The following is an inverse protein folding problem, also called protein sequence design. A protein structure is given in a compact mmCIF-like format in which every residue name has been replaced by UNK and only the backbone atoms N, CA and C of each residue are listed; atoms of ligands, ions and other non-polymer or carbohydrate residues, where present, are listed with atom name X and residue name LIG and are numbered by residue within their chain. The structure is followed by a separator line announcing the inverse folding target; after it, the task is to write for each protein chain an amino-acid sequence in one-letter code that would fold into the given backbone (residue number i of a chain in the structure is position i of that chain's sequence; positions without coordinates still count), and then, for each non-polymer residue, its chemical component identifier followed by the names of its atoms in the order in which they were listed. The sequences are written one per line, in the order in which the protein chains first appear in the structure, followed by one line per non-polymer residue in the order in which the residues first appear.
data_IF_484768731005
#
_entry.id   IF_484768731005
#
_cell.length_a   1.000
_cell.length_b   1.000
_cell.length_c   1.000
_cell.angle_alpha   90.00
_cell.angle_beta   90.00
_cell.angle_gamma   90.00
#
_symmetry.space_group_name_H-M   'P 1'
#
loop_
_entity.id
_entity.type
_entity.pdbx_description
1 polymer ?
#
# COMPACT_ATOMS: atom_id res chain seq x y z
N UNK A 1 19.08 -21.44 -21.65
CA UNK A 1 17.19 -21.17 -21.32
C UNK A 1 17.73 -19.96 -20.48
N UNK A 2 17.08 -18.50 -20.55
CA UNK A 2 17.04 -17.92 -19.79
C UNK A 2 16.21 -17.84 -19.14
N UNK A 3 16.13 -18.27 -17.89
CA UNK A 3 15.03 -18.11 -16.70
C UNK A 3 14.18 -16.49 -17.01
N UNK A 4 12.96 -16.35 -17.02
CA UNK A 4 12.32 -15.03 -16.96
C UNK A 4 12.12 -14.33 -15.30
N UNK A 5 13.08 -13.62 -14.96
CA UNK A 5 12.88 -12.91 -14.03
C UNK A 5 11.56 -12.81 -13.73
N UNK A 6 10.79 -13.06 -12.38
CA UNK A 6 9.86 -12.75 -12.16
C UNK A 6 10.20 -11.70 -11.05
N UNK A 7 10.42 -10.25 -11.57
CA UNK A 7 10.39 -8.95 -10.25
C UNK A 7 8.93 -8.82 -10.37
N UNK A 8 8.72 -8.32 -8.78
CA UNK A 8 7.62 -7.75 -8.10
C UNK A 8 8.04 -6.10 -7.94
N UNK A 9 7.61 -5.54 -8.46
CA UNK A 9 7.94 -3.93 -7.97
C UNK A 9 6.58 -3.28 -7.12
N UNK A 10 7.40 -3.11 -5.93
CA UNK A 10 6.38 -2.38 -4.75
C UNK A 10 7.10 -1.00 -4.89
N UNK A 11 6.13 0.28 -5.40
CA UNK A 11 6.48 1.43 -5.39
C UNK A 11 6.15 1.94 -3.41
N UNK A 12 7.26 1.76 -2.70
CA UNK A 12 7.15 2.98 -1.88
C UNK A 12 7.21 4.24 -2.29
N UNK A 13 6.43 5.10 -1.95
CA UNK A 13 6.51 6.42 -2.14
C UNK A 13 7.24 7.37 -2.20
N UNK A 14 8.36 6.70 -1.46
CA UNK A 14 9.85 7.57 -0.94
C UNK A 14 10.88 6.75 -1.94
N UNK A 15 11.26 5.58 -2.27
CA UNK A 15 12.53 4.85 -3.11
C UNK A 15 12.31 3.55 -3.82
N UNK A 16 11.80 3.60 -4.49
CA UNK A 16 11.08 1.84 -5.52
C UNK A 16 12.17 0.83 -5.01
N UNK A 17 11.85 -0.39 -4.79
CA UNK A 17 12.43 -1.53 -4.42
C UNK A 17 12.73 -2.37 -5.71
N UNK A 18 14.06 -2.94 -5.87
CA UNK A 18 13.60 -4.25 -6.67
C UNK A 18 13.89 -5.27 -6.22
N UNK A 19 12.77 -6.70 -6.37
CA UNK A 19 12.84 -7.73 -5.81
C UNK A 19 13.14 -8.71 -6.47
N UNK A 20 14.54 -9.63 -6.33
CA UNK A 20 14.57 -10.50 -7.19
C UNK A 20 14.88 -11.97 -6.48
N UNK A 21 14.82 -13.10 -7.45
CA UNK A 21 14.97 -14.72 -6.51
C UNK A 21 16.38 -14.67 -6.68
N UNK A 22 17.18 -15.01 -6.52
CA UNK A 22 18.46 -15.22 -6.77
C UNK A 22 18.78 -16.83 -5.62
N UNK A 23 19.67 -17.61 -7.15
CA UNK A 23 20.20 -18.98 -6.66
C UNK A 23 21.52 -18.65 -6.74
N UNK A 24 22.10 -19.22 -5.12
CA UNK A 24 23.27 -18.96 -5.21
C UNK A 24 24.26 -20.24 -6.08
N UNK A 25 25.74 -19.88 -5.89
CA UNK A 25 27.07 -21.92 -6.17
C UNK A 25 26.55 -22.15 -5.37
N UNK A 26 26.27 -22.50 -4.19
CA UNK A 26 26.43 -23.53 -3.13
C UNK A 26 25.09 -23.94 -3.22
N UNK A 27 23.81 -23.79 -4.08
CA UNK A 27 22.77 -24.28 -4.06
C UNK A 27 21.18 -23.71 -2.99
N UNK A 28 21.79 -22.15 -2.20
CA UNK A 28 21.24 -21.79 -1.33
C UNK A 28 20.28 -20.76 -2.51
N UNK A 29 19.01 -20.80 -2.12
CA UNK A 29 18.29 -19.84 -3.00
C UNK A 29 17.22 -19.04 -2.14
N UNK A 30 17.30 -16.93 -2.08
CA UNK A 30 17.16 -16.08 -1.47
C UNK A 30 16.84 -15.30 -1.85
N UNK A 31 15.78 -14.76 -1.15
CA UNK A 31 15.43 -13.20 -2.10
C UNK A 31 16.07 -12.42 -1.41
N UNK A 32 16.47 -11.20 -2.69
CA UNK A 32 17.09 -10.19 -2.20
C UNK A 32 16.24 -8.73 -2.96
N UNK A 33 15.95 -7.69 -1.85
CA UNK A 33 15.67 -6.87 -2.17
C UNK A 33 16.16 -5.39 -2.20
N UNK A 34 16.41 -4.60 -2.53
CA UNK A 34 17.43 -3.83 -3.27
C UNK A 34 16.80 -2.42 -3.29
N UNK A 35 17.24 -1.44 -2.79
CA UNK A 35 16.80 0.07 -3.11
C UNK A 35 17.11 0.63 -4.42
N UNK A 36 16.79 1.43 -5.12
CA UNK A 36 16.84 1.10 -6.75
C UNK A 36 18.24 2.73 -6.42
N UNK A 37 17.64 3.23 -5.64
CA UNK A 37 18.55 4.96 -5.39
C UNK A 37 19.88 4.41 -4.65
N UNK A 38 20.97 4.90 -4.89
CA UNK A 38 22.09 5.14 -3.75
C UNK A 38 21.84 5.78 -2.90
N UNK A 39 22.74 5.54 -1.68
CA UNK A 39 22.73 7.03 -0.45
C UNK A 39 23.55 7.66 -0.93
N UNK A 40 24.42 8.53 -0.44
CA UNK A 40 24.62 10.12 0.01
C UNK A 40 26.08 9.41 -0.45
N UNK A 41 26.33 8.50 -0.29
CA UNK A 41 27.48 7.74 0.05
C UNK A 41 27.78 6.78 -1.53
N UNK A 42 26.67 6.37 -2.63
CA UNK A 42 26.98 5.90 -3.62
C UNK A 42 26.69 4.50 -3.85
N UNK A 43 26.30 3.76 -2.17
CA UNK A 43 25.65 2.45 -1.61
C UNK A 43 24.40 2.36 -1.65
N UNK A 44 23.73 1.07 -2.10
CA UNK A 44 22.45 0.50 -2.15
C UNK A 44 22.06 0.03 -0.66
N UNK A 45 21.23 0.02 -0.41
CA UNK A 45 20.69 -0.57 0.97
C UNK A 45 20.44 -1.84 0.34
N UNK A 46 20.53 -3.24 0.78
CA UNK A 46 19.84 -4.67 0.67
C UNK A 46 19.62 -5.72 1.19
N UNK A 47 18.39 -6.06 1.49
CA UNK A 47 18.33 -7.30 2.15
C UNK A 47 18.18 -8.46 1.83
N UNK A 48 18.56 -9.70 2.28
CA UNK A 48 18.21 -10.86 1.61
C UNK A 48 17.07 -11.68 2.78
N UNK A 49 16.83 -12.35 2.31
CA UNK A 49 15.32 -13.28 2.88
C UNK A 49 15.38 -14.36 2.22
N UNK A 50 15.20 -15.63 2.58
CA UNK A 50 14.78 -16.95 2.75
C UNK A 50 13.54 -16.77 2.16
N UNK A 51 13.58 -17.64 1.23
CA UNK A 51 11.93 -18.20 0.73
C UNK A 51 10.88 -18.23 1.65
N UNK A 52 10.85 -18.84 2.72
CA UNK A 52 10.16 -18.99 3.82
C UNK A 52 10.12 -17.70 4.59
N UNK A 53 10.85 -17.32 5.01
CA UNK A 53 10.59 -15.78 5.88
C UNK A 53 10.13 -14.48 4.56
N UNK A 54 10.54 -14.20 3.35
CA UNK A 54 9.78 -13.88 2.30
C UNK A 54 8.30 -14.08 1.64
N UNK A 55 7.91 -15.31 2.32
CA UNK A 55 6.56 -15.69 1.97
C UNK A 55 5.43 -15.76 3.02
N UNK A 56 6.40 -15.84 4.34
CA UNK A 56 5.48 -14.61 6.05
C UNK A 56 5.59 -13.55 5.82
N UNK A 57 6.50 -12.64 5.06
CA UNK A 57 6.39 -11.30 4.97
C UNK A 57 5.16 -11.40 4.17
N UNK A 58 4.86 -11.81 2.64
CA UNK A 58 4.05 -11.41 1.73
C UNK A 58 2.89 -12.03 2.56
N UNK A 59 2.41 -12.87 2.92
CA UNK A 59 1.91 -13.49 3.54
C UNK A 59 0.70 -12.91 5.04
N UNK A 60 1.68 -11.99 5.64
CA UNK A 60 1.31 -10.66 6.43
C UNK A 60 0.42 -9.62 5.94
N UNK A 61 1.10 -8.91 4.85
CA UNK A 61 1.07 -7.68 3.83
C UNK A 61 -0.71 -8.20 3.36
N UNK A 62 -0.60 -9.13 2.87
CA UNK A 62 -1.98 -10.07 2.20
C UNK A 62 -3.33 -9.60 3.19
N UNK A 63 -3.11 -10.06 4.26
CA UNK A 63 -3.39 -10.49 5.67
C UNK A 63 -4.21 -8.97 6.05
N UNK A 64 -3.07 -8.01 6.33
CA UNK A 64 -2.91 -7.25 7.18
C UNK A 64 -4.20 -6.30 5.44
N UNK A 65 -3.61 -6.14 4.41
CA UNK A 65 -4.68 -5.55 3.20
C UNK A 65 -6.32 -6.28 3.51
N UNK A 66 -6.30 -7.26 3.63
CA UNK A 66 -7.64 -8.10 3.75
C UNK A 66 -8.58 -7.25 4.36
N UNK A 67 -7.75 -7.44 6.17
CA UNK A 67 -8.73 -6.85 7.24
C UNK A 67 -8.05 -5.13 7.52
N UNK A 68 -7.68 -4.57 6.35
CA UNK A 68 -7.68 -3.09 6.67
C UNK A 68 -8.95 -2.64 5.82
N UNK A 69 -9.30 -3.42 4.20
CA UNK A 69 -10.37 -3.23 3.63
C UNK A 69 -11.22 -3.76 4.36
N UNK A 70 -11.76 -4.78 5.37
CA UNK A 70 -12.70 -5.37 5.99
C UNK A 70 -13.48 -4.38 6.43
N UNK A 71 -12.02 -3.76 7.53
CA UNK A 71 -12.74 -2.74 8.36
C UNK A 71 -13.12 -1.20 7.48
N UNK A 72 -12.40 -0.77 6.50
CA UNK A 72 -13.32 -0.01 5.97
C UNK A 72 -14.81 0.48 5.18
N UNK A 73 -14.88 -0.99 4.54
CA UNK A 73 -16.26 -1.50 4.59
C UNK A 73 -17.16 -1.43 5.93
N UNK A 74 -16.64 -1.79 6.70
CA UNK A 74 -17.42 -1.95 7.92
C UNK A 74 -18.15 -0.63 8.32
N UNK A 75 -16.66 0.38 8.66
CA UNK A 75 -17.04 1.87 8.99
C UNK A 75 -17.59 2.61 7.77
N UNK A 76 -17.37 2.15 6.56
CA UNK A 76 -18.39 2.73 5.61
C UNK A 76 -20.23 2.68 5.48
N UNK A 77 -20.30 1.12 6.23
CA UNK A 77 -21.86 0.66 6.10
C UNK A 77 -22.20 1.41 7.47
N UNK A 78 -21.41 1.57 8.20
CA UNK A 78 -22.01 1.94 9.41
C UNK A 78 -22.35 3.89 9.31
N UNK A 79 -21.93 4.47 8.09
CA UNK A 79 -22.21 5.99 8.02
C UNK A 79 -23.75 5.37 7.57
N UNK A 80 -24.49 6.53 8.07
CA UNK A 80 -25.82 7.16 7.95
C UNK A 80 -25.31 8.26 6.18
N UNK A 81 -26.76 8.45 5.76
CA UNK A 81 -26.39 8.77 4.04
C UNK A 81 -26.63 10.59 4.26
N UNK A 82 -27.04 11.20 6.06
CA UNK A 82 -26.86 12.21 5.76
C UNK A 82 -25.36 12.95 6.27
N UNK A 83 -24.77 12.10 7.38
CA UNK A 83 -23.11 12.03 6.86
C UNK A 83 -22.13 11.71 5.75
N UNK A 84 -22.94 10.85 5.31
CA UNK A 84 -22.08 10.86 3.71
C UNK A 84 -22.42 12.13 2.65
N UNK A 85 -23.43 12.56 2.80
CA UNK A 85 -23.54 14.26 2.33
C UNK A 85 -22.77 15.19 2.97
N UNK A 86 -22.79 15.29 4.05
CA UNK A 86 -22.02 15.69 4.73
C UNK A 86 -20.72 16.13 4.78
N UNK A 87 -20.12 14.88 4.02
CA UNK A 87 -18.98 14.40 3.74
C UNK A 87 -19.02 15.30 2.42
N UNK A 88 -19.40 14.96 1.60
CA UNK A 88 -19.62 14.94 0.10
C UNK A 88 -19.55 16.89 -0.28
N UNK A 89 -20.54 17.54 0.83
CA UNK A 89 -20.39 18.88 1.19
C UNK A 89 -19.59 19.31 1.24
N UNK A 90 -18.69 19.58 2.40
CA UNK A 90 -17.38 20.16 2.71
C UNK A 90 -16.29 19.23 1.43
N UNK A 91 -16.23 18.35 0.87
CA UNK A 91 -15.35 18.24 0.28
C UNK A 91 -15.63 19.12 -1.62
N UNK A 92 -16.93 19.41 -1.66
CA UNK A 92 -17.32 20.17 -2.55
C UNK A 92 -17.52 21.50 -2.55
N UNK A 93 -16.87 21.87 -0.80
CA UNK A 93 -16.58 23.49 -1.06
C UNK A 93 -15.09 23.57 -0.72
N UNK A 94 -14.31 22.46 -0.77
CA UNK A 94 -12.65 22.96 -1.01
C UNK A 94 -11.98 22.31 -0.05
N UNK A 95 -12.62 21.40 0.84
CA UNK A 95 -11.83 20.71 2.14
C UNK A 95 -11.35 19.17 0.98
N UNK A 96 -10.08 19.05 1.39
CA UNK A 96 -9.12 18.18 1.45
C UNK A 96 -9.37 16.54 1.91
N UNK A 97 -9.92 15.64 1.40
CA UNK A 97 -10.24 14.00 2.12
C UNK A 97 -9.30 14.01 2.99
N UNK A 98 -7.84 14.37 2.94
CA UNK A 98 -7.20 14.26 4.31
C UNK A 98 -7.61 15.12 5.64
N UNK A 99 -7.99 16.59 5.31
CA UNK A 99 -8.29 16.98 6.40
C UNK A 99 -10.04 16.80 6.61
N UNK A 100 -10.34 16.52 6.05
CA UNK A 100 -11.56 15.66 6.43
C UNK A 100 -11.79 14.10 7.21
N UNK A 101 -10.79 13.56 6.98
CA UNK A 101 -10.29 12.24 7.51
C UNK A 101 -9.82 13.01 9.18
N UNK A 102 -8.87 13.84 9.63
CA UNK A 102 -8.59 14.46 10.46
C UNK A 102 -9.62 15.11 11.07
N UNK A 103 -10.39 15.95 10.42
CA UNK A 103 -11.34 16.09 11.33
C UNK A 103 -12.67 15.26 12.08
N UNK A 104 -13.29 14.74 11.17
CA UNK A 104 -14.04 13.75 11.47
C UNK A 104 -13.57 12.24 12.34
N UNK A 105 -12.34 12.16 12.80
CA UNK A 105 -11.34 11.05 13.41
C UNK A 105 -12.01 10.12 12.74
N UNK A 106 -11.81 9.80 11.37
CA UNK A 106 -11.66 9.10 10.24
C UNK A 106 -10.41 8.66 9.34
N UNK A 107 -10.21 7.78 8.33
CA UNK A 107 -9.14 7.87 7.63
C UNK A 107 -9.24 8.34 6.32
N UNK A 108 -8.54 8.98 5.60
CA UNK A 108 -8.30 9.68 4.30
C UNK A 108 -8.95 8.08 3.28
N UNK A 109 -8.32 7.44 3.53
CA UNK A 109 -9.60 6.28 2.88
C UNK A 109 -10.96 6.15 2.41
N UNK A 110 -11.07 6.29 4.05
CA UNK A 110 -12.74 6.25 4.14
C UNK A 110 -13.69 7.31 3.32
N UNK A 111 -13.03 8.32 3.78
CA UNK A 111 -13.36 9.68 2.98
C UNK A 111 -12.96 9.20 1.49
N UNK A 112 -12.43 8.82 0.68
CA UNK A 112 -12.54 8.87 -0.31
C UNK A 112 -13.39 7.43 -1.01
N UNK A 113 -13.77 6.56 -0.09
CA UNK A 113 -14.35 5.62 -0.52
C UNK A 113 -15.72 6.53 -0.09
N UNK A 114 -16.47 7.42 0.75
CA UNK A 114 -17.57 8.19 0.47
C UNK A 114 -17.84 8.76 -0.68
N UNK A 115 -16.57 9.60 -1.15
CA UNK A 115 -16.44 10.83 -2.31
C UNK A 115 -17.03 9.39 -3.42
N UNK A 116 -16.16 8.26 -3.86
CA UNK A 116 -16.29 7.38 -4.83
C UNK A 116 -17.59 6.98 -4.98
N UNK A 117 -18.61 6.88 -3.94
CA UNK A 117 -20.09 6.30 -3.91
C UNK A 117 -21.15 7.54 -4.08
N UNK A 118 -20.82 8.99 -3.68
CA UNK A 118 -21.37 9.61 -4.72
C UNK A 118 -20.95 10.25 -5.87
N UNK A 119 -20.26 9.34 -6.76
CA UNK A 119 -19.73 9.80 -8.19
C UNK A 119 -18.56 10.66 -8.14
N UNK A 120 -17.78 10.76 -7.53
CA UNK A 120 -16.99 11.60 -7.59
C UNK A 120 -15.50 10.66 -7.89
N UNK A 121 -14.96 11.07 -8.74
CA UNK A 121 -13.80 10.19 -9.48
C UNK A 121 -12.21 11.16 -9.45
N UNK A 122 -11.54 10.40 -8.46
CA UNK A 122 -10.27 10.73 -7.99
C UNK A 122 -10.17 11.59 -7.02
N UNK A 123 -10.96 11.53 -5.59
CA UNK A 123 -10.86 12.39 -4.61
C UNK A 123 -9.63 12.19 -4.15
#
# INVERSE_FOLDING_TARGET
MKNPKKSLHLNFDKNPVNIEYLKHANGMSYIEITETAPDENGKKKQARLSKAQFDTFVNGLLQFQKNFQEALNQEFQALTDAEKQHITQQYQAGAAAKELGDSLHTTEALIKMVLQSQGIKNP
#
